data_IF_514492964909
#
_entry.id   IF_514492964909
#
_cell.length_a   1.000
_cell.length_b   1.000
_cell.length_c   1.000
_cell.angle_alpha   90.00
_cell.angle_beta   90.00
_cell.angle_gamma   90.00
#
_symmetry.space_group_name_H-M   'P 1'
#
loop_
_entity.id
_entity.type
_entity.pdbx_description
1 polymer ?
#
# COMPACT_ATOMS: atom_id res chain seq x y z
N UNK A 1 11.24 7.65 -7.77
CA UNK A 1 10.18 6.99 -7.10
C UNK A 1 10.64 8.00 -6.07
N UNK A 2 11.66 8.88 -5.44
CA UNK A 2 11.25 9.48 -4.59
C UNK A 2 11.01 11.12 -4.84
N UNK A 3 10.75 11.39 -6.13
CA UNK A 3 10.25 12.74 -6.36
C UNK A 3 8.37 12.19 -6.37
N UNK A 4 8.35 11.07 -6.63
CA UNK A 4 6.96 10.91 -6.24
C UNK A 4 5.95 10.67 -5.13
N UNK A 5 6.97 10.58 -4.70
CA UNK A 5 6.44 10.38 -3.24
C UNK A 5 6.68 12.09 -2.30
N UNK A 6 7.62 12.39 -2.42
CA UNK A 6 7.69 13.96 -2.17
C UNK A 6 6.24 14.75 -2.69
N UNK A 7 5.98 14.38 -4.13
CA UNK A 7 5.11 14.79 -4.48
C UNK A 7 3.60 14.33 -3.88
N UNK A 8 3.59 13.39 -3.31
CA UNK A 8 2.36 12.91 -2.98
C UNK A 8 2.05 13.07 -1.60
N UNK A 9 3.05 13.23 -0.38
CA UNK A 9 3.48 14.09 0.90
C UNK A 9 3.01 15.52 0.56
N UNK A 10 3.48 16.09 -0.40
CA UNK A 10 3.62 17.51 -0.56
C UNK A 10 2.37 17.73 -0.56
N UNK A 11 0.86 17.54 -1.51
CA UNK A 11 -0.04 17.51 -1.74
C UNK A 11 -0.85 17.19 -0.75
N UNK A 12 -1.07 15.72 -0.22
CA UNK A 12 -1.46 16.02 1.38
C UNK A 12 -1.60 16.95 2.17
N UNK A 13 -0.16 17.51 2.59
CA UNK A 13 0.02 18.61 3.36
C UNK A 13 -0.40 19.93 2.85
N UNK A 14 -0.71 20.38 1.38
CA UNK A 14 -0.72 21.30 0.94
C UNK A 14 -2.80 21.16 0.85
N UNK A 15 -3.31 20.12 0.17
CA UNK A 15 -4.81 20.27 0.62
C UNK A 15 -5.72 20.04 1.84
N UNK A 16 -4.96 19.76 2.52
CA UNK A 16 -5.45 19.97 4.24
C UNK A 16 -5.58 21.48 4.70
N UNK A 17 -7.15 21.44 4.48
CA UNK A 17 -7.20 22.76 5.14
C UNK A 17 -6.97 22.83 6.50
N UNK A 18 -6.01 23.79 6.88
CA UNK A 18 -5.71 23.99 8.38
C UNK A 18 -5.54 23.21 8.96
N UNK A 19 -4.87 22.98 10.20
CA UNK A 19 -4.49 21.81 10.57
C UNK A 19 -6.32 22.19 11.83
N UNK A 20 -6.88 20.87 12.02
CA UNK A 20 -7.82 20.96 13.09
C UNK A 20 -9.23 20.24 12.36
N UNK A 21 -9.12 20.23 10.76
CA UNK A 21 -10.61 19.93 9.88
C UNK A 21 -10.68 18.11 9.55
N UNK A 22 -9.65 17.66 9.66
CA UNK A 22 -9.70 15.99 9.39
C UNK A 22 -10.37 15.05 10.73
N UNK A 23 -11.39 14.40 9.78
CA UNK A 23 -12.22 13.35 10.39
C UNK A 23 -11.34 12.18 11.13
N UNK A 24 -11.42 11.12 11.94
CA UNK A 24 -11.18 10.17 12.57
C UNK A 24 -10.98 9.37 11.45
N UNK A 25 -12.22 9.30 10.16
CA UNK A 25 -12.13 8.17 9.36
C UNK A 25 -11.06 9.08 8.26
N UNK A 26 -10.47 9.67 7.95
CA UNK A 26 -9.81 10.82 7.15
C UNK A 26 -8.05 10.27 7.40
N UNK A 27 -8.20 10.21 8.65
CA UNK A 27 -6.74 10.51 9.47
C UNK A 27 -6.08 8.71 9.23
N UNK A 28 -7.52 7.81 9.04
CA UNK A 28 -6.98 6.55 9.19
C UNK A 28 -7.31 6.40 7.46
N UNK A 29 -7.59 7.17 6.49
CA UNK A 29 -7.28 6.77 5.05
C UNK A 29 -5.87 7.29 5.05
N UNK A 30 -5.62 8.31 5.07
CA UNK A 30 -4.33 9.08 5.13
C UNK A 30 -3.29 7.89 5.63
N UNK A 31 -3.33 7.79 6.79
CA UNK A 31 -2.34 6.97 7.42
C UNK A 31 -2.32 5.49 6.64
N UNK A 32 -3.29 4.91 6.08
CA UNK A 32 -3.24 3.05 5.70
C UNK A 32 -2.92 3.66 3.80
N UNK A 33 -3.28 5.21 3.22
CA UNK A 33 -2.36 5.23 2.03
C UNK A 33 -0.88 5.75 2.39
N UNK A 34 -0.23 5.87 3.36
CA UNK A 34 1.46 6.41 3.64
C UNK A 34 1.78 4.98 3.79
N UNK A 35 0.91 4.11 4.56
CA UNK A 35 1.54 2.82 4.89
C UNK A 35 1.98 1.55 3.75
N UNK A 36 0.38 2.09 2.99
CA UNK A 36 0.87 1.16 1.59
C UNK A 36 2.05 1.35 0.57
N UNK A 37 1.76 2.82 0.10
CA UNK A 37 3.27 3.57 -0.31
C UNK A 37 4.41 3.51 0.34
N UNK A 38 4.68 3.97 1.67
CA UNK A 38 5.76 3.34 1.99
C UNK A 38 6.04 1.45 2.49
N UNK A 39 5.32 0.85 2.15
CA UNK A 39 6.00 -0.29 2.21
C UNK A 39 6.37 -0.91 0.75
N UNK A 40 5.75 -0.22 -0.23
CA UNK A 40 6.24 -0.71 -1.42
C UNK A 40 7.50 0.12 -1.41
N UNK A 41 8.04 1.33 -1.19
CA UNK A 41 9.52 2.28 -1.04
C UNK A 41 10.21 1.17 -0.64
N UNK A 42 9.80 0.70 0.85
CA UNK A 42 10.86 -0.18 1.44
C UNK A 42 11.49 -1.03 0.97
N UNK A 43 10.60 -2.04 0.16
CA UNK A 43 10.56 -3.09 -0.15
C UNK A 43 11.72 -3.24 -1.46
N UNK A 44 11.37 -1.80 -2.27
CA UNK A 44 11.83 -1.24 -3.34
C UNK A 44 13.38 -1.32 -2.94
N UNK A 45 13.69 -0.21 -1.88
CA UNK A 45 14.96 -0.06 -0.91
C UNK A 45 15.60 -1.41 -0.55
N UNK A 46 14.98 -2.16 -0.26
CA UNK A 46 15.87 -3.04 0.51
C UNK A 46 16.18 -4.66 -0.96
N UNK A 47 15.33 -4.18 -1.92
CA UNK A 47 15.82 -4.83 -3.25
C UNK A 47 16.96 -4.66 -3.53
N UNK A 48 16.90 -2.87 -4.21
CA UNK A 48 18.03 -2.33 -4.64
C UNK A 48 19.45 -2.45 -3.54
N UNK A 49 19.28 -1.95 -2.43
CA UNK A 49 19.88 -1.87 -1.52
C UNK A 49 20.97 -3.49 -1.26
N UNK A 50 20.03 -4.36 -1.29
CA UNK A 50 20.88 -5.64 -1.22
C UNK A 50 21.69 -5.99 -2.50
N UNK A 51 21.43 -5.87 -3.81
CA UNK A 51 21.67 -5.86 -5.06
C UNK A 51 23.40 -4.94 -4.81
N UNK A 52 22.94 -3.71 -4.70
CA UNK A 52 24.15 -2.88 -4.39
C UNK A 52 25.20 -2.99 -3.39
N UNK A 53 24.97 -4.39 -2.25
CA UNK A 53 25.74 -4.58 -1.28
C UNK A 53 26.12 -5.86 -1.58
N UNK A 54 25.78 -6.75 -2.94
CA UNK A 54 26.85 -7.46 -3.72
C UNK A 54 25.74 -8.95 -3.60
N UNK A 55 24.40 -8.79 -3.51
CA UNK A 55 23.94 -9.93 -3.26
C UNK A 55 23.56 -10.28 -4.87
N UNK A 56 23.20 -11.79 -5.04
CA UNK A 56 22.45 -11.85 -6.19
C UNK A 56 21.24 -11.48 -6.93
N UNK A 57 20.96 -11.28 -8.10
CA UNK A 57 19.69 -10.85 -8.37
C UNK A 57 18.50 -11.43 -7.59
N UNK A 58 18.57 -12.79 -7.67
CA UNK A 58 17.46 -13.75 -7.65
C UNK A 58 17.64 -13.26 -5.52
N UNK A 59 18.21 -13.14 -5.38
CA UNK A 59 18.52 -12.75 -3.64
C UNK A 59 17.60 -11.59 -3.39
N UNK A 60 18.17 -10.62 -3.95
CA UNK A 60 18.00 -9.54 -3.69
C UNK A 60 16.27 -9.68 -4.43
N UNK A 61 15.72 -9.93 -5.47
CA UNK A 61 14.00 -9.80 -5.25
C UNK A 61 13.48 -10.63 -4.72
N UNK A 62 13.89 -11.80 -3.79
CA UNK A 62 13.83 -12.37 -2.73
C UNK A 62 13.35 -11.75 -1.37
N UNK A 63 14.43 -10.71 -1.21
CA UNK A 63 14.69 -10.11 -0.18
C UNK A 63 13.72 -8.93 -0.06
N UNK A 64 13.34 -8.24 -1.33
CA UNK A 64 12.46 -7.08 -1.63
C UNK A 64 11.13 -7.60 -1.54
N UNK A 65 10.53 -9.18 -2.03
CA UNK A 65 9.54 -9.53 -2.03
C UNK A 65 8.97 -9.96 -0.56
N UNK A 66 10.04 -10.68 0.34
CA UNK A 66 9.98 -10.68 1.59
C UNK A 66 9.45 -9.32 2.70
N UNK A 67 10.54 -8.39 2.41
CA UNK A 67 9.69 -6.89 3.11
C UNK A 67 8.25 -7.12 2.33
N UNK A 68 8.03 -6.97 1.22
CA UNK A 68 6.59 -6.23 0.74
C UNK A 68 5.62 -7.32 1.10
N UNK A 69 5.76 -8.10 1.28
CA UNK A 69 5.37 -9.49 1.64
C UNK A 69 4.48 -8.89 3.20
N UNK A 70 5.70 -9.08 4.26
CA UNK A 70 5.85 -9.03 5.91
C UNK A 70 4.93 -7.58 5.96
N UNK A 71 5.51 -6.70 4.96
CA UNK A 71 4.43 -4.96 5.14
C UNK A 71 2.98 -5.11 4.78
N UNK A 72 2.90 -6.00 3.97
CA UNK A 72 1.22 -6.30 3.04
C UNK A 72 0.33 -7.00 3.92
N UNK A 73 0.99 -7.93 4.82
CA UNK A 73 0.36 -8.71 5.76
C UNK A 73 0.20 -7.75 7.13
N UNK A 74 0.95 -7.12 7.40
CA UNK A 74 1.18 -6.49 8.63
C UNK A 74 -0.16 -5.36 8.56
N UNK A 75 0.05 -4.58 7.33
CA UNK A 75 -1.24 -3.68 7.19
C UNK A 75 -2.41 -3.89 6.64
N UNK A 76 -2.84 -5.30 5.75
CA UNK A 76 -3.49 -5.75 5.81
C UNK A 76 -4.54 -6.14 7.02
N UNK A 77 -3.69 -6.82 8.22
CA UNK A 77 -4.50 -7.41 9.35
C UNK A 77 -4.77 -5.72 10.05
N UNK A 78 -3.68 -5.17 10.13
CA UNK A 78 -4.01 -3.80 11.26
C UNK A 78 -5.22 -2.95 10.75
N UNK A 79 -5.34 -2.86 9.24
CA UNK A 79 -6.90 -2.14 8.80
C UNK A 79 -7.77 -2.80 8.91
N UNK A 80 -8.38 -4.76 8.98
CA UNK A 80 -9.10 -4.88 9.19
C UNK A 80 -9.34 -4.71 10.64
N UNK A 81 -8.41 -4.54 11.82
CA UNK A 81 -9.12 -4.44 12.79
C UNK A 81 -9.56 -3.02 13.03
N UNK A 82 -8.36 -2.11 12.68
CA UNK A 82 -9.13 -0.98 12.76
C UNK A 82 -10.82 -0.36 12.20
N UNK A 83 -10.66 -1.00 10.89
CA UNK A 83 -11.96 -0.81 10.25
C UNK A 83 -13.14 -1.36 10.79
N UNK A 84 -12.82 -2.13 11.74
CA UNK A 84 -13.97 -3.36 12.77
C UNK A 84 -14.13 -2.16 13.21
N UNK A 85 -13.85 -1.35 13.92
CA UNK A 85 -13.96 -0.31 15.12
C UNK A 85 -14.42 1.08 14.61
N UNK A 86 -14.71 1.43 13.20
CA UNK A 86 -15.09 2.53 12.55
C UNK A 86 -16.78 2.73 12.83
N UNK A 87 -17.35 3.82 13.57
CA UNK A 87 -18.75 3.57 13.45
C UNK A 87 -19.55 3.43 12.33
N UNK A 88 -20.42 2.95 12.30
CA UNK A 88 -21.46 2.21 11.02
C UNK A 88 -21.87 3.52 9.71
N UNK A 89 -21.55 4.77 10.69
CA UNK A 89 -21.92 5.80 8.86
C UNK A 89 -20.70 6.18 8.54
N UNK A 90 -19.47 5.51 9.34
CA UNK A 90 -17.67 5.66 8.76
C UNK A 90 -17.61 4.91 7.75
N UNK A 91 -18.40 3.93 7.84
CA UNK A 91 -18.29 2.24 6.96
C UNK A 91 -18.72 2.30 6.04
N UNK A 92 -19.52 3.10 5.66
CA UNK A 92 -20.39 3.18 4.61
C UNK A 92 -19.61 3.90 3.49
N UNK A 93 -18.33 4.60 4.03
CA UNK A 93 -17.79 5.53 2.82
C UNK A 93 -17.24 4.20 2.36
N UNK A 94 -16.78 2.94 2.35
CA UNK A 94 -16.18 2.44 1.84
C UNK A 94 -17.01 1.09 1.19
N UNK A 95 -17.32 1.56 0.07
CA UNK A 95 -18.29 1.16 -0.89
C UNK A 95 -17.92 -0.62 -1.37
N UNK A 96 -18.45 -1.91 -0.48
CA UNK A 96 -18.96 -2.79 -0.62
C UNK A 96 -17.77 -3.52 -1.87
N UNK A 97 -18.29 -2.81 -3.10
CA UNK A 97 -17.46 -3.75 -4.57
C UNK A 97 -16.16 -2.66 -4.70
N UNK A 98 -15.57 -1.84 -3.70
CA UNK A 98 -14.35 -1.55 -3.67
C UNK A 98 -13.48 -2.11 -3.10
N UNK A 99 -14.14 -2.95 -1.74
CA UNK A 99 -13.57 -3.87 0.02
C UNK A 99 -12.88 -4.97 -1.22
N UNK A 100 -13.87 -5.68 -1.98
CA UNK A 100 -14.12 -6.88 -2.90
C UNK A 100 -12.67 -6.56 -3.74
N UNK A 101 -13.09 -5.56 -4.02
CA UNK A 101 -11.70 -5.41 -5.30
C UNK A 101 -10.59 -5.06 -4.73
N UNK A 102 -10.46 -4.59 -3.86
CA UNK A 102 -9.03 -4.14 -2.72
C UNK A 102 -8.59 -5.93 -2.20
N UNK A 103 -9.66 -6.21 -1.85
CA UNK A 103 -9.27 -7.88 -0.98
C UNK A 103 -8.29 -8.78 -2.24
N UNK A 104 -9.32 -8.59 -3.09
CA UNK A 104 -8.59 -9.72 -4.59
C UNK A 104 -7.53 -9.31 -4.82
N UNK A 105 -7.02 -7.77 -4.99
CA UNK A 105 -6.04 -7.52 -5.77
C UNK A 105 -5.18 -7.91 -4.16
N UNK A 106 -5.31 -7.58 -3.42
CA UNK A 106 -4.43 -7.48 -2.13
C UNK A 106 -4.11 -9.34 -1.98
N UNK A 107 -4.77 -10.73 -2.04
CA UNK A 107 -4.39 -11.82 -1.91
C UNK A 107 -3.98 -11.81 -3.10
N UNK A 108 -4.17 -11.78 -4.18
CA UNK A 108 -3.09 -11.96 -5.79
C UNK A 108 -1.65 -11.19 -5.38
N UNK A 109 -1.37 -10.29 -5.08
CA UNK A 109 -0.17 -9.63 -4.97
C UNK A 109 0.61 -10.96 -3.47
N UNK A 110 -0.44 -11.13 -2.84
CA UNK A 110 0.39 -11.97 -1.34
C UNK A 110 0.61 -13.20 -1.99
N UNK A 111 -0.02 -13.74 -3.06
CA UNK A 111 0.27 -15.30 -3.47
C UNK A 111 1.30 -14.89 -4.87
N UNK A 112 1.35 -13.84 -5.59
CA UNK A 112 2.57 -13.60 -5.99
C UNK A 112 4.01 -13.08 -5.43
N UNK A 113 4.05 -12.45 -4.25
CA UNK A 113 5.12 -12.03 -3.33
C UNK A 113 5.84 -13.74 -2.87
N UNK A 114 4.51 -14.53 -2.30
CA UNK A 114 4.53 -16.40 -2.04
C UNK A 114 5.61 -16.99 -2.94
N UNK A 115 4.83 -16.67 -4.28
CA UNK A 115 5.47 -17.25 -5.69
C UNK A 115 6.95 -17.02 -5.70
N UNK A 116 7.25 -15.32 -5.80
CA UNK A 116 8.80 -14.75 -5.89
C UNK A 116 9.63 -15.55 -4.77
N UNK A 117 8.98 -15.32 -3.29
CA UNK A 117 9.93 -16.08 -2.52
C UNK A 117 10.03 -17.31 -2.54
N UNK A 118 9.59 -18.54 -3.06
CA UNK A 118 9.77 -19.96 -2.54
C UNK A 118 10.77 -19.86 -4.08
N UNK A 119 10.85 -19.33 -4.76
CA UNK A 119 12.04 -19.47 -6.16
C UNK A 119 11.36 -20.33 -7.00
N UNK A 120 10.22 -20.60 -6.71
CA UNK A 120 9.94 -21.54 -7.98
C UNK A 120 9.53 -21.32 -9.20
N UNK A 121 9.67 -20.17 -9.32
CA UNK A 121 9.39 -19.28 -10.55
C UNK A 121 10.11 -18.24 -10.61
N UNK A 122 10.87 -18.41 -10.67
CA UNK A 122 12.63 -17.86 -10.79
C UNK A 122 12.67 -17.01 -11.41
N UNK A 123 12.26 -17.19 -13.12
CA UNK A 123 12.82 -16.20 -14.51
C UNK A 123 11.23 -15.31 -13.96
N UNK A 124 9.98 -15.66 -13.46
CA UNK A 124 9.28 -14.81 -12.95
C UNK A 124 9.41 -13.70 -12.13
N UNK A 125 9.96 -14.11 -10.98
CA UNK A 125 10.16 -13.52 -10.00
C UNK A 125 10.46 -12.13 -10.03
N UNK A 126 11.18 -11.19 -10.45
CA UNK A 126 11.45 -9.97 -11.40
C UNK A 126 9.59 -9.11 -11.13
N UNK A 127 9.12 -10.17 -12.08
CA UNK A 127 7.79 -9.23 -12.56
C UNK A 127 6.81 -9.96 -11.34
N UNK A 128 6.94 -10.82 -10.53
CA UNK A 128 5.80 -11.16 -9.63
C UNK A 128 6.13 -9.74 -8.56
N UNK A 129 7.92 -9.55 -8.00
CA UNK A 129 7.85 -8.62 -7.25
C UNK A 129 7.18 -7.30 -7.99
N UNK A 130 7.88 -6.70 -9.07
CA UNK A 130 7.11 -5.66 -9.41
C UNK A 130 5.62 -5.37 -9.61
N UNK A 131 5.01 -6.51 -9.88
CA UNK A 131 3.53 -6.94 -9.54
C UNK A 131 2.71 -6.26 -8.16
N UNK A 132 3.40 -6.74 -6.95
CA UNK A 132 3.24 -6.30 -6.00
C UNK A 132 3.60 -4.95 -5.50
N UNK A 133 4.72 -4.16 -6.19
CA UNK A 133 4.42 -2.93 -6.22
C UNK A 133 3.29 -1.81 -6.80
N UNK A 134 3.39 -2.83 -7.74
CA UNK A 134 2.55 -1.68 -8.18
C UNK A 134 1.46 -1.82 -7.94
N UNK A 135 0.88 -3.10 -7.25
CA UNK A 135 -0.86 -3.14 -6.59
C UNK A 135 -0.85 -2.22 -5.62
N UNK A 136 0.93 -2.16 -4.40
CA UNK A 136 0.28 -1.16 -3.30
C UNK A 136 0.29 0.06 -3.53
N UNK A 137 0.98 0.46 -5.29
CA UNK A 137 1.17 1.84 -5.37
C UNK A 137 -0.13 2.60 -5.82
N UNK A 138 -1.01 1.47 -6.79
CA UNK A 138 -2.55 1.93 -6.99
C UNK A 138 -3.44 1.58 -6.28
N UNK A 139 -3.30 0.65 -5.46
CA UNK A 139 -4.09 1.50 -4.30
C UNK A 139 -3.39 2.65 -3.15
N UNK A 140 -2.71 3.13 -3.02
CA UNK A 140 -2.11 4.37 -2.77
C UNK A 140 -2.66 5.47 -3.60
N UNK A 141 -2.73 5.39 -5.06
CA UNK A 141 -3.07 6.23 -6.07
C UNK A 141 -4.52 6.28 -5.67
N UNK A 142 -5.30 5.08 -5.64
CA UNK A 142 -7.25 5.23 -5.51
C UNK A 142 -7.68 5.86 -4.32
N UNK A 143 -6.86 5.21 -3.06
CA UNK A 143 -7.11 5.46 -1.99
C UNK A 143 -6.78 7.17 -1.74
N UNK A 144 -6.07 7.89 -2.77
CA UNK A 144 -6.05 9.19 -2.89
C UNK A 144 -6.60 10.43 -3.42
N UNK A 145 -7.17 9.38 -4.92
CA UNK A 145 -8.26 10.11 -5.52
C UNK A 145 -9.61 10.11 -4.41
N UNK A 146 -9.69 8.96 -3.53
CA UNK A 146 -11.45 9.49 -2.85
C UNK A 146 -11.13 10.23 -1.79
N UNK A 147 -10.10 10.09 -1.30
CA UNK A 147 -9.32 11.23 -0.19
C UNK A 147 -9.52 12.42 -0.82
N UNK A 148 -9.73 13.04 -2.03
CA UNK A 148 -9.62 14.41 -2.31
C UNK A 148 -11.11 14.20 -2.69
N UNK A 149 -11.36 13.66 -3.78
CA UNK A 149 -12.96 13.84 -4.23
C UNK A 149 -14.15 13.24 -3.88
N UNK A 150 -13.99 12.21 -2.74
CA UNK A 150 -15.08 11.66 -2.02
C UNK A 150 -14.90 12.10 0.00
N UNK A 151 -15.42 13.04 -0.39
CA UNK A 151 -15.77 13.57 1.39
C UNK A 151 -17.36 13.31 1.63
N UNK A 152 -17.13 12.66 3.19
CA UNK A 152 -18.38 12.54 3.63
C UNK A 152 -19.31 13.93 3.50
N UNK A 153 -20.32 14.52 3.06
CA UNK A 153 -20.72 15.89 3.49
C UNK A 153 -20.56 16.24 4.81
N UNK A 154 -20.48 17.67 5.00
CA UNK A 154 -20.90 18.36 6.55
C UNK A 154 -22.20 18.05 6.57
N UNK A 155 -22.49 17.47 7.74
CA UNK A 155 -23.92 17.93 8.58
C UNK A 155 -23.72 18.70 9.37
#
# INVERSE_FOLDING_TARGET
>A
MALGLAGFAGVAVMLGQGPGRWSSGDALRIRFLLIAAFTALFASLISTGSLWAGAGEGASVQLGAGALLAGQVYWGTVVARKIRHLEPSERALFSRRLAVFIRVVLCSSWGAQLVALSGLARPLAPWLFFYGLLACLAYAALAFVRLLFIRPSPE
#
